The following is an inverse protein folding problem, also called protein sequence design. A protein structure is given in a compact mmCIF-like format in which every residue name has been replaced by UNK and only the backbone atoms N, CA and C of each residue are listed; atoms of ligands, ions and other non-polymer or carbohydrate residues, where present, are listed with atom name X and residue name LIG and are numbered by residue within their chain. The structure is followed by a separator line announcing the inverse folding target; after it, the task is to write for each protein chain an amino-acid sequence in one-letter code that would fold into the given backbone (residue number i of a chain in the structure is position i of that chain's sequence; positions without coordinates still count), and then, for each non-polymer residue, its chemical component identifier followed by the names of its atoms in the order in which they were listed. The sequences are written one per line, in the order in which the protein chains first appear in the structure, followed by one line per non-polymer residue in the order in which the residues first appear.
data_IF_507658232296
#
_entry.id   IF_507658232296
#
_cell.length_a   1.000
_cell.length_b   1.000
_cell.length_c   1.000
_cell.angle_alpha   90.00
_cell.angle_beta   90.00
_cell.angle_gamma   90.00
#
_symmetry.space_group_name_H-M   'P 1'
#
loop_
_entity.id
_entity.type
_entity.pdbx_description
1 polymer ?
#
# COMPACT_ATOMS: atom_id res chain seq x y z
N UNK A 1 34.01 -3.40 5.18
CA UNK A 1 33.79 -3.16 3.79
C UNK A 1 31.99 -4.44 3.60
N UNK A 2 30.91 -3.65 3.49
CA UNK A 2 30.04 -4.19 3.28
C UNK A 2 29.31 -3.92 1.83
N UNK A 3 29.45 -5.50 1.17
CA UNK A 3 29.18 -5.05 -0.41
C UNK A 3 27.90 -4.19 -0.45
N UNK A 4 28.13 -3.46 -1.70
CA UNK A 4 26.77 -2.60 -2.10
C UNK A 4 26.81 -3.97 -3.01
N UNK A 5 25.43 -4.56 -2.66
CA UNK A 5 24.55 -5.52 -3.11
C UNK A 5 24.14 -4.61 -4.76
N UNK A 6 24.07 -4.94 -6.39
CA UNK A 6 23.94 -4.55 -7.30
C UNK A 6 22.70 -3.52 -7.04
N UNK A 7 22.24 -2.77 -7.27
CA UNK A 7 21.31 -1.58 -7.54
C UNK A 7 20.06 -2.43 -8.46
N UNK A 8 19.02 -2.58 -7.75
CA UNK A 8 18.03 -3.93 -8.67
C UNK A 8 17.94 -3.11 -9.71
N UNK A 9 17.73 -3.83 -11.08
CA UNK A 9 17.00 -3.01 -12.23
C UNK A 9 16.10 -2.20 -11.99
N UNK A 10 15.63 -1.12 -12.56
CA UNK A 10 14.46 -0.09 -12.64
C UNK A 10 13.22 -1.33 -12.98
N UNK A 11 13.25 -2.13 -13.57
CA UNK A 11 12.90 -2.96 -14.33
C UNK A 11 12.06 -4.26 -13.07
N UNK A 12 12.95 -4.97 -12.72
CA UNK A 12 12.85 -5.69 -10.78
C UNK A 12 11.82 -4.99 -10.30
N UNK A 13 12.09 -3.17 -9.98
CA UNK A 13 11.20 -2.49 -8.56
C UNK A 13 9.84 -2.01 -9.60
N UNK A 14 9.82 -1.60 -10.82
CA UNK A 14 8.44 -1.28 -11.39
C UNK A 14 8.05 -2.99 -11.60
N UNK A 15 8.28 -3.94 -11.18
CA UNK A 15 7.48 -5.93 -11.79
C UNK A 15 7.23 -5.83 -10.16
N UNK A 16 8.16 -5.67 -9.10
CA UNK A 16 7.51 -5.68 -7.90
C UNK A 16 6.55 -4.43 -7.36
N UNK A 17 6.32 -3.73 -7.87
CA UNK A 17 5.67 -2.91 -7.41
C UNK A 17 3.41 -3.13 -8.39
N UNK A 18 3.98 -3.48 -9.30
CA UNK A 18 2.98 -3.83 -10.44
C UNK A 18 2.67 -5.00 -9.26
N UNK A 19 3.34 -6.06 -9.39
CA UNK A 19 2.97 -7.60 -8.38
C UNK A 19 2.54 -7.19 -7.40
N UNK A 20 2.68 -6.46 -6.19
CA UNK A 20 2.30 -5.41 -5.00
C UNK A 20 1.01 -5.04 -5.72
N UNK A 21 0.65 -3.71 -6.42
CA UNK A 21 -0.72 -3.74 -6.46
C UNK A 21 -1.92 -4.50 -7.00
N UNK A 22 -1.04 -5.64 -7.62
CA UNK A 22 -1.60 -6.81 -8.26
C UNK A 22 -2.29 -7.61 -7.01
N UNK A 23 -1.63 -7.85 -6.57
CA UNK A 23 -1.70 -8.66 -5.14
C UNK A 23 -2.62 -8.21 -3.99
N UNK A 24 -2.64 -6.53 -3.47
CA UNK A 24 -3.10 -6.18 -2.64
C UNK A 24 -4.69 -5.85 -3.32
N UNK A 25 -4.72 -5.70 -4.51
CA UNK A 25 -6.06 -5.46 -4.94
C UNK A 25 -7.05 -6.78 -5.32
N UNK A 26 -6.50 -7.83 -5.32
CA UNK A 26 -6.55 -9.06 -5.40
C UNK A 26 -7.21 -9.45 -4.09
N UNK A 27 -6.02 -9.05 -2.53
CA UNK A 27 -6.77 -9.52 -1.56
C UNK A 27 -7.62 -8.58 -0.97
N UNK A 28 -8.14 -7.68 -1.39
CA UNK A 28 -9.09 -6.42 -0.85
C UNK A 28 -10.70 -6.95 -1.64
N UNK A 29 -10.30 -7.61 -3.36
CA UNK A 29 -11.92 -8.34 -3.34
C UNK A 29 -11.83 -9.45 -3.14
N UNK A 30 -10.79 -10.07 -2.21
CA UNK A 30 -11.43 -11.45 -1.84
C UNK A 30 -11.63 -11.49 -0.55
N UNK A 31 -11.30 -10.26 -0.13
CA UNK A 31 -11.77 -10.34 1.49
C UNK A 31 -13.04 -9.80 1.79
N UNK A 32 -13.41 -8.53 0.62
CA UNK A 32 -14.90 -8.11 0.31
C UNK A 32 -15.93 -10.07 0.18
N UNK A 33 -15.20 -10.81 -1.01
CA UNK A 33 -16.23 -11.80 -1.26
C UNK A 33 -15.94 -12.41 0.50
N UNK A 34 -15.61 -12.93 0.91
CA UNK A 34 -15.27 -13.41 2.19
C UNK A 34 -15.53 -13.07 3.49
N UNK A 35 -16.20 -11.91 3.44
CA UNK A 35 -16.53 -10.69 4.65
C UNK A 35 -18.13 -11.31 4.43
N UNK A 36 -18.88 -11.70 3.24
CA UNK A 36 -20.30 -11.81 3.44
C UNK A 36 -20.48 -13.14 3.23
N UNK A 37 -19.49 -14.13 3.83
CA UNK A 37 -19.52 -15.52 4.37
C UNK A 37 -19.45 -15.33 6.16
N UNK A 38 -19.35 -14.32 6.71
CA UNK A 38 -19.42 -13.64 8.09
C UNK A 38 -20.65 -13.49 8.20
N UNK A 39 -21.37 -13.79 9.36
CA UNK A 39 -22.61 -13.41 10.22
C UNK A 39 -22.11 -12.56 11.30
N UNK A 40 -22.74 -11.24 11.47
CA UNK A 40 -22.34 -10.44 12.18
C UNK A 40 -23.08 -10.76 13.46
N UNK A 41 -24.32 -11.76 13.62
CA UNK A 41 -24.61 -11.95 14.71
C UNK A 41 -24.30 -13.10 15.84
N UNK A 42 -23.35 -13.56 14.85
CA UNK A 42 -22.49 -14.57 15.45
C UNK A 42 -21.82 -13.89 16.48
N UNK A 43 -21.51 -13.55 17.71
CA UNK A 43 -21.18 -13.06 19.10
C UNK A 43 -19.07 -13.34 18.53
N UNK A 44 -18.44 -12.41 18.63
CA UNK A 44 -17.08 -12.26 18.30
C UNK A 44 -16.39 -14.16 18.02
N UNK A 45 -16.27 -14.98 19.30
CA UNK A 45 -15.78 -16.14 19.46
C UNK A 45 -16.24 -16.94 18.38
N UNK A 46 -17.84 -17.35 18.25
CA UNK A 46 -18.17 -17.59 16.91
C UNK A 46 -18.08 -17.82 15.61
N UNK A 47 -17.84 -15.46 15.40
CA UNK A 47 -17.45 -15.12 14.20
C UNK A 47 -15.71 -16.29 14.22
N UNK A 48 -14.90 -16.01 15.19
CA UNK A 48 -13.79 -16.47 14.75
C UNK A 48 -13.82 -17.55 14.46
N UNK A 49 -14.35 -18.56 15.18
CA UNK A 49 -14.16 -20.16 14.70
C UNK A 49 -14.61 -20.49 13.56
N UNK A 50 -16.09 -19.45 12.80
CA UNK A 50 -16.38 -19.73 11.63
C UNK A 50 -15.28 -19.57 10.52
N UNK A 51 -15.13 -18.63 10.80
CA UNK A 51 -13.92 -17.85 9.73
C UNK A 51 -12.75 -18.56 9.59
N UNK A 52 -12.32 -19.28 10.77
CA UNK A 52 -11.46 -20.06 11.09
C UNK A 52 -11.22 -21.35 9.58
N UNK A 53 -13.22 -22.18 9.57
CA UNK A 53 -13.05 -22.87 8.89
C UNK A 53 -13.76 -22.31 7.17
N UNK A 54 -13.69 -20.96 6.83
CA UNK A 54 -14.31 -20.53 5.95
C UNK A 54 -13.02 -20.84 4.65
N UNK A 55 -13.58 -21.26 3.88
CA UNK A 55 -11.96 -21.46 2.95
C UNK A 55 -11.62 -20.18 2.69
N UNK A 56 -12.64 -19.22 1.80
CA UNK A 56 -12.48 -17.83 1.19
C UNK A 56 -12.00 -17.16 1.76
N UNK A 57 -11.89 -17.25 3.16
CA UNK A 57 -11.19 -16.26 4.33
C UNK A 57 -9.99 -16.35 4.78
N UNK A 58 -9.96 -18.23 5.09
CA UNK A 58 -8.41 -18.81 5.08
C UNK A 58 -7.26 -18.39 3.61
N UNK A 59 -7.98 -18.33 2.15
CA UNK A 59 -7.28 -17.84 1.46
C UNK A 59 -6.81 -16.58 1.41
N UNK A 60 -8.03 -15.62 1.48
CA UNK A 60 -7.65 -14.12 1.71
C UNK A 60 -6.45 -14.04 2.72
N UNK A 61 -6.62 -14.37 4.03
CA UNK A 61 -5.14 -14.58 5.19
C UNK A 61 -3.81 -15.37 4.61
N UNK A 62 -3.88 -16.16 3.50
CA UNK A 62 -2.88 -16.48 2.90
C UNK A 62 -2.34 -15.26 1.86
N UNK A 63 -3.44 -14.93 0.99
CA UNK A 63 -2.91 -13.97 0.05
C UNK A 63 -2.39 -12.49 0.67
N UNK A 64 -3.03 -12.03 1.81
CA UNK A 64 -2.67 -11.02 2.99
C UNK A 64 -0.89 -11.00 3.29
N UNK A 65 -0.98 -12.59 4.00
CA UNK A 65 0.67 -12.97 4.56
C UNK A 65 1.48 -12.82 3.19
N UNK A 66 1.39 -13.47 2.22
CA UNK A 66 1.88 -12.97 0.97
C UNK A 66 1.91 -11.46 0.34
N UNK A 67 1.20 -10.66 0.18
CA UNK A 67 1.22 -9.24 0.27
C UNK A 67 2.25 -8.48 1.13
N UNK A 68 1.92 -8.90 2.80
CA UNK A 68 2.97 -8.74 3.40
C UNK A 68 4.34 -9.09 3.10
N UNK A 69 4.88 -10.11 2.57
CA UNK A 69 5.96 -10.50 2.73
C UNK A 69 6.64 -9.36 1.39
N UNK A 70 5.99 -9.58 0.24
CA UNK A 70 6.05 -8.74 -1.14
C UNK A 70 6.75 -7.11 -0.43
N UNK A 71 5.50 -6.68 0.47
CA UNK A 71 5.74 -5.60 1.12
C UNK A 71 6.82 -5.13 1.77
N UNK A 72 7.27 -5.89 2.73
CA UNK A 72 8.30 -5.44 3.62
C UNK A 72 9.79 -5.59 2.63
N UNK A 73 9.60 -6.46 1.31
CA UNK A 73 10.36 -6.88 0.63
C UNK A 73 10.72 -5.48 -0.13
N UNK A 74 10.00 -4.61 -0.73
CA UNK A 74 9.59 -3.40 -1.45
C UNK A 74 10.29 -2.51 -0.63
N UNK A 75 9.82 -2.62 1.06
CA UNK A 75 10.44 -1.79 1.87
C UNK A 75 11.89 -1.58 2.33
N UNK A 76 12.81 -2.54 1.86
CA UNK A 76 14.07 -2.63 1.46
C UNK A 76 15.16 -1.75 0.83
N UNK A 77 14.50 -1.39 -0.07
CA UNK A 77 14.78 -0.26 -1.00
C UNK A 77 13.91 0.98 -0.92
N UNK A 78 13.37 1.19 -0.42
CA UNK A 78 12.16 2.25 -0.13
C UNK A 78 12.23 2.96 1.34
N UNK A 79 12.44 4.09 1.67
CA UNK A 79 12.43 4.83 3.01
C UNK A 79 10.61 4.39 3.38
N UNK A 80 10.08 4.66 4.77
CA UNK A 80 9.03 4.24 5.24
C UNK A 80 8.00 5.76 4.33
N UNK A 81 8.39 6.39 4.52
CA UNK A 81 7.73 8.22 4.38
C UNK A 81 7.37 7.84 2.86
N UNK A 82 8.54 7.24 2.14
CA UNK A 82 8.18 7.22 0.48
C UNK A 82 7.69 6.48 0.40
N UNK A 83 7.61 5.12 0.66
CA UNK A 83 6.84 3.78 0.38
C UNK A 83 5.02 3.92 0.60
N UNK A 84 5.17 4.95 1.92
CA UNK A 84 3.69 5.14 1.88
C UNK A 84 2.63 6.05 1.42
N UNK A 85 3.25 6.78 0.63
CA UNK A 85 2.30 7.68 -0.16
C UNK A 85 2.08 6.63 -1.88
N UNK A 86 2.98 5.59 -1.85
CA UNK A 86 2.84 5.00 -3.35
C UNK A 86 2.03 3.98 -3.27
N UNK A 87 1.39 3.69 -1.38
CA UNK A 87 0.38 2.74 -1.48
C UNK A 87 -1.27 3.55 -1.96
N UNK A 88 -0.71 4.85 -2.20
CA UNK A 88 -2.39 5.30 -2.58
C UNK A 88 -2.56 4.72 -4.14
N UNK A 89 -1.99 4.18 -4.90
CA UNK A 89 -1.61 3.35 -6.08
C UNK A 89 -2.96 2.28 -5.56
N UNK A 90 -2.21 1.77 -5.09
CA UNK A 90 -3.17 0.43 -4.37
C UNK A 90 -4.43 0.69 -4.24
N UNK A 91 -4.74 1.86 -3.21
CA UNK A 91 -5.87 1.94 -2.98
C UNK A 91 -7.31 2.61 -4.45
N UNK A 92 -6.46 3.31 -5.32
CA UNK A 92 -7.27 3.61 -6.75
C UNK A 92 -7.72 2.41 -7.42
N UNK A 93 -6.37 1.31 -7.16
CA UNK A 93 -6.65 -0.27 -7.87
C UNK A 93 -7.50 -1.04 -7.42
N UNK A 94 -7.59 -0.52 -5.80
CA UNK A 94 -8.97 -1.14 -5.50
C UNK A 94 -10.08 -0.73 -5.55
N UNK A 95 -10.30 0.63 -5.01
CA UNK A 95 -11.18 1.27 -5.35
C UNK A 95 -11.83 1.22 -6.79
N UNK A 96 -11.18 1.37 -7.89
CA UNK A 96 -11.73 1.21 -9.46
C UNK A 96 -11.89 -0.40 -9.32
N UNK A 97 -11.47 -1.39 -8.59
CA UNK A 97 -12.01 -2.65 -9.01
C UNK A 97 -13.08 -2.83 -7.93
N UNK A 98 -13.44 -2.02 -7.02
CA UNK A 98 -14.68 -2.14 -6.36
C UNK A 98 -15.74 -1.76 -7.19
N UNK A 99 -15.58 -0.63 -8.02
CA UNK A 99 -16.66 -0.38 -9.18
C UNK A 99 -17.02 -1.22 -10.19
N UNK A 100 -16.01 -2.05 -10.73
CA UNK A 100 -16.04 -2.90 -12.02
C UNK A 100 -16.15 -4.23 -11.28
N UNK A 101 -15.95 -4.83 -10.17
CA UNK A 101 -16.28 -6.39 -9.88
C UNK A 101 -17.69 -5.95 -9.25
N UNK A 102 -17.60 -5.31 -7.98
CA UNK A 102 -19.00 -5.15 -7.49
C UNK A 102 -20.38 -4.05 -7.92
N UNK A 103 -20.16 -3.65 -8.90
CA UNK A 103 -20.82 -2.83 -9.59
C UNK A 103 -21.13 -1.33 -8.71
N UNK A 104 -20.13 -1.23 -7.06
CA UNK A 104 -20.64 0.10 -6.39
C UNK A 104 -20.63 1.52 -7.05
N UNK A 105 -21.89 2.24 -6.79
CA UNK A 105 -22.02 3.46 -7.64
C UNK A 105 -21.26 4.25 -5.92
N UNK A 106 -20.03 5.30 -6.49
CA UNK A 106 -19.44 6.16 -5.81
C UNK A 106 -20.40 7.29 -6.06
N UNK A 107 -20.68 8.05 -5.12
CA UNK A 107 -21.14 9.37 -4.71
C UNK A 107 -20.25 10.52 -5.16
N UNK A 108 -20.45 11.34 -5.70
CA UNK A 108 -19.97 12.72 -6.17
C UNK A 108 -18.85 12.64 -4.82
N UNK A 109 -19.18 12.45 -3.54
CA UNK A 109 -18.36 13.43 -2.31
C UNK A 109 -17.05 12.05 -2.39
N UNK A 110 -17.10 11.00 -2.68
CA UNK A 110 -16.38 9.91 -2.60
C UNK A 110 -15.65 10.01 -3.81
N UNK A 111 -15.81 10.34 -4.95
CA UNK A 111 -14.92 10.97 -6.06
C UNK A 111 -14.36 11.74 -5.60
N UNK A 112 -14.58 13.31 -5.12
CA UNK A 112 -14.02 14.21 -4.95
C UNK A 112 -13.02 13.86 -3.80
N UNK A 113 -13.00 12.86 -2.81
CA UNK A 113 -12.44 12.87 -1.33
C UNK A 113 -11.15 12.31 -2.69
N UNK A 114 -11.40 11.57 -3.15
CA UNK A 114 -10.01 9.98 -4.32
C UNK A 114 -9.37 11.32 -4.87
N UNK A 115 -9.76 12.55 -5.49
CA UNK A 115 -9.44 13.45 -6.46
C UNK A 115 -8.38 14.06 -5.06
N UNK A 116 -8.70 14.24 -4.06
CA UNK A 116 -7.67 14.84 -2.82
C UNK A 116 -6.89 14.32 -2.38
N UNK A 117 -7.10 12.92 -2.43
CA UNK A 117 -6.23 12.15 -1.74
C UNK A 117 -4.71 12.17 -3.05
N UNK A 118 -5.32 11.74 -4.13
CA UNK A 118 -4.41 11.89 -5.94
C UNK A 118 -3.53 13.00 -5.45
N UNK A 119 -4.10 14.61 -5.28
CA UNK A 119 -3.60 15.49 -4.98
C UNK A 119 -2.34 15.64 -3.74
N UNK A 120 -2.57 14.91 -2.96
CA UNK A 120 -1.84 15.15 -1.68
C UNK A 120 -0.73 13.93 -1.79
N UNK A 121 -0.47 13.00 -2.63
CA UNK A 121 0.27 11.92 -2.68
C UNK A 121 1.11 13.06 -4.17
N UNK A 122 0.73 13.52 -5.39
CA UNK A 122 1.22 14.18 -5.74
C UNK A 122 2.51 15.71 -5.44
N UNK A 123 1.77 15.96 -4.40
CA UNK A 123 2.48 17.20 -3.56
C UNK A 123 3.65 16.57 -2.99
N UNK A 124 3.23 15.35 -2.32
CA UNK A 124 4.08 14.47 -1.26
C UNK A 124 5.41 13.93 -2.43
N UNK A 125 5.16 13.98 -3.92
CA UNK A 125 5.71 12.89 -4.35
C UNK A 125 6.47 14.23 -5.56
N UNK A 126 5.99 15.90 -4.96
CA UNK A 126 7.18 17.05 -5.45
C UNK A 126 8.16 17.38 -4.26
N UNK A 127 7.89 17.16 -2.93
CA UNK A 127 8.81 17.31 -2.39
C UNK A 127 10.07 16.52 -2.25
N UNK A 128 10.30 15.43 -2.92
CA UNK A 128 11.62 14.65 -3.07
C UNK A 128 12.16 14.73 -3.83
N UNK A 129 11.77 15.91 -4.81
CA UNK A 129 12.62 16.89 -5.67
C UNK A 129 13.22 18.22 -5.41
N UNK A 130 13.30 18.37 -4.11
CA UNK A 130 14.09 19.31 -3.42
C UNK A 130 15.67 18.64 -2.98
N UNK A 131 16.24 19.46 -3.68
CA UNK A 131 17.69 19.21 -3.07
C UNK A 131 17.42 18.98 -1.64
N UNK A 132 18.10 17.91 -0.92
CA UNK A 132 18.60 19.02 0.59
C UNK A 132 19.20 20.13 0.80
N UNK A 133 18.47 21.03 1.07
CA UNK A 133 19.45 22.13 1.21
C UNK A 133 19.31 22.04 3.15
N UNK A 134 20.27 22.13 4.06
CA UNK A 134 20.34 22.49 4.99
C UNK A 134 21.13 20.90 6.00
N UNK A 135 22.49 20.70 5.66
CA UNK A 135 22.93 20.28 6.86
C UNK A 135 24.80 20.54 6.42
N UNK A 136 25.05 21.78 5.23
CA UNK A 136 26.23 21.76 5.45
C UNK A 136 26.72 23.76 5.97
N UNK A 137 25.69 24.39 6.40
CA UNK A 137 25.78 25.91 6.64
C UNK A 137 25.94 25.76 8.20
N UNK A 138 25.27 24.94 9.06
CA UNK A 138 25.56 25.20 10.38
C UNK A 138 27.15 24.74 10.95
N UNK A 139 27.97 24.66 9.96
CA UNK A 139 29.57 23.98 10.27
C UNK A 139 29.91 24.94 10.27
N UNK A 140 29.50 26.04 9.07
CA UNK A 140 30.76 27.17 8.73
C UNK A 140 30.41 28.23 9.88
N UNK A 141 29.58 28.50 10.21
CA UNK A 141 29.50 29.93 11.82
C UNK A 141 30.26 29.26 12.61
N UNK A 142 30.43 28.20 13.36
CA UNK A 142 30.93 27.54 14.14
C UNK A 142 32.72 27.41 13.66
N UNK A 143 33.06 27.69 12.68
CA UNK A 143 34.24 27.71 12.18
C UNK A 143 34.86 29.05 12.35
N UNK A 144 34.47 30.07 12.16
CA UNK A 144 34.24 31.46 11.86
C UNK A 144 33.93 32.11 13.09
N UNK A 145 33.99 31.83 14.35
CA UNK A 145 33.57 32.85 15.14
C UNK A 145 34.64 33.40 16.52
#
# INVERSE_FOLDING_TARGET
MADFAPARSLAAVLGGWLLFIALETTIQVVFKIAGAELDPDLGLAAMVRHAATTPIVLLGFALYFCGFLVWITLLKDLDLGRGFPMTAVVYIATFTAAILLFHERPNATRIVGVLVIMAGVVLLASDENSPRKGAGEAGKEEVDG
#
